data_IF_509132069995
#
_entry.id   IF_509132069995
#
_cell.length_a   1.000
_cell.length_b   1.000
_cell.length_c   1.000
_cell.angle_alpha   90.00
_cell.angle_beta   90.00
_cell.angle_gamma   90.00
#
_symmetry.space_group_name_H-M   'P 1'
#
loop_
_entity.id
_entity.type
_entity.pdbx_description
1 polymer ?
#
# COMPACT_ATOMS: atom_id res chain seq x y z
N UNK A 1 -6.20 51.53 -23.65
CA UNK A 1 -7.97 51.16 -23.67
C UNK A 1 -7.99 49.89 -23.25
N UNK A 2 -8.54 49.20 -22.19
CA UNK A 2 -9.27 50.32 -20.93
C UNK A 2 -9.33 49.08 -19.66
N UNK A 3 -8.63 49.89 -18.68
CA UNK A 3 -9.22 49.33 -17.28
C UNK A 3 -10.04 48.08 -16.54
N UNK A 4 -9.64 47.32 -15.78
CA UNK A 4 -10.20 46.27 -15.44
C UNK A 4 -11.83 46.79 -13.93
N UNK A 5 -12.95 45.64 -14.30
CA UNK A 5 -13.60 45.92 -13.82
C UNK A 5 -13.77 45.50 -12.07
N UNK A 6 -13.67 45.82 -11.48
CA UNK A 6 -13.44 46.01 -9.74
C UNK A 6 -14.91 45.60 -9.30
N UNK A 7 -15.65 44.15 -8.73
CA UNK A 7 -16.56 44.03 -8.33
C UNK A 7 -16.32 43.89 -6.59
N UNK A 8 -16.05 44.40 -6.06
CA UNK A 8 -15.91 44.56 -4.18
C UNK A 8 -17.46 43.66 -4.01
N UNK A 9 -17.70 42.34 -3.59
CA UNK A 9 -18.86 42.10 -3.03
C UNK A 9 -18.69 41.37 -1.64
N UNK A 10 -19.07 42.26 -0.57
CA UNK A 10 -18.52 41.86 0.69
C UNK A 10 -19.79 41.68 1.08
N UNK A 11 -20.09 40.62 1.16
CA UNK A 11 -21.26 39.59 1.77
C UNK A 11 -20.89 38.72 3.34
N UNK A 12 -20.74 39.22 4.64
CA UNK A 12 -20.36 38.99 5.88
C UNK A 12 -21.98 38.47 6.09
N UNK A 13 -22.10 37.02 6.46
CA UNK A 13 -22.90 36.59 7.15
C UNK A 13 -22.53 35.47 8.19
N UNK A 14 -22.83 35.64 9.71
CA UNK A 14 -21.64 34.99 10.67
C UNK A 14 -22.76 33.60 10.23
N UNK A 15 -21.70 32.90 10.30
CA UNK A 15 -21.92 31.26 10.65
C UNK A 15 -22.11 31.06 12.01
N UNK A 16 -23.54 30.80 12.92
CA UNK A 16 -23.93 30.80 14.30
C UNK A 16 -23.02 29.52 14.18
N UNK A 17 -21.89 29.44 15.41
CA UNK A 17 -21.16 28.41 16.07
C UNK A 17 -22.44 27.19 16.32
N UNK A 18 -22.49 25.91 15.55
CA UNK A 18 -23.62 25.12 16.50
C UNK A 18 -22.68 25.02 17.48
N UNK A 19 -23.76 23.74 18.76
CA UNK A 19 -23.38 23.44 19.85
C UNK A 19 -22.46 21.92 19.31
N UNK A 20 -20.83 21.58 19.32
CA UNK A 20 -19.91 20.57 19.45
C UNK A 20 -20.75 19.82 20.17
N UNK A 21 -21.71 18.61 19.57
CA UNK A 21 -21.67 17.53 20.44
C UNK A 21 -20.48 16.41 20.37
N UNK A 22 -20.26 16.83 21.59
CA UNK A 22 -18.80 15.58 21.62
C UNK A 22 -19.21 14.32 22.01
N UNK A 23 -19.02 14.06 20.56
CA UNK A 23 -19.32 12.28 19.99
C UNK A 23 -18.26 11.55 21.32
N UNK A 24 -18.52 11.37 22.20
CA UNK A 24 -17.66 10.43 23.51
C UNK A 24 -18.29 9.37 22.93
N UNK A 25 -17.90 8.54 21.32
CA UNK A 25 -17.68 6.93 21.25
C UNK A 25 -17.18 6.16 22.29
N UNK A 26 -18.09 5.09 22.54
CA UNK A 26 -17.58 4.40 23.92
C UNK A 26 -16.40 3.82 23.47
N UNK A 27 -14.91 4.49 24.22
CA UNK A 27 -13.82 3.97 23.82
C UNK A 27 -13.32 2.72 24.98
N UNK A 28 -12.79 1.93 23.95
CA UNK A 28 -12.46 0.49 24.06
C UNK A 28 -12.94 -0.59 24.76
N UNK A 29 -14.43 -1.14 23.63
CA UNK A 29 -13.88 -2.72 23.91
C UNK A 29 -12.38 -2.75 23.87
N UNK A 30 -11.91 -4.31 25.01
CA UNK A 30 -10.74 -4.71 25.03
C UNK A 30 -10.36 -5.46 23.24
N UNK A 31 -9.22 -4.80 22.17
CA UNK A 31 -8.55 -5.68 21.22
C UNK A 31 -7.70 -6.43 21.99
N UNK A 32 -8.50 -7.18 22.85
CA UNK A 32 -7.89 -8.62 22.98
C UNK A 32 -8.82 -9.47 21.34
N UNK A 33 -8.13 -8.70 20.55
CA UNK A 33 -7.36 -10.06 19.46
C UNK A 33 -6.80 -11.03 19.78
N UNK A 34 -6.64 -12.30 20.53
CA UNK A 34 -5.38 -13.07 20.27
C UNK A 34 -4.65 -12.91 19.28
N UNK A 35 -3.46 -12.86 19.80
CA UNK A 35 -3.07 -12.95 18.01
C UNK A 35 -2.92 -14.83 18.11
N UNK A 36 -4.12 -15.04 17.82
CA UNK A 36 -4.12 -16.52 17.59
C UNK A 36 -3.09 -16.24 16.36
N UNK A 37 -2.18 -17.50 16.19
CA UNK A 37 -1.33 -17.60 15.28
C UNK A 37 -1.62 -17.21 14.13
N UNK A 38 -1.52 -16.55 13.41
CA UNK A 38 -1.92 -16.26 12.24
C UNK A 38 -1.34 -17.30 11.37
N UNK A 39 -2.19 -18.18 10.84
CA UNK A 39 -1.37 -19.18 9.84
C UNK A 39 -1.40 -18.40 8.41
N UNK A 40 -1.21 -17.79 8.38
CA UNK A 40 -1.09 -16.93 7.05
C UNK A 40 -1.30 -17.88 5.70
N UNK A 41 -2.50 -17.40 5.44
CA UNK A 41 -3.59 -18.11 4.04
C UNK A 41 -2.02 -18.29 3.60
N UNK A 42 -1.68 -19.31 2.57
CA UNK A 42 -1.11 -20.65 1.79
C UNK A 42 -0.38 -19.15 0.80
N UNK A 43 0.25 -18.96 0.55
CA UNK A 43 0.83 -17.90 -0.47
C UNK A 43 0.34 -17.74 -2.23
N UNK A 44 -0.34 -18.98 -2.15
CA UNK A 44 -1.34 -18.87 -3.58
C UNK A 44 -2.50 -18.18 -2.95
N UNK A 45 -3.28 -18.25 -2.05
CA UNK A 45 -4.53 -17.99 -2.11
C UNK A 45 -4.42 -16.33 -1.70
N UNK A 46 -3.15 -15.85 -0.82
CA UNK A 46 -2.84 -14.43 -0.57
C UNK A 46 -2.84 -13.87 -2.20
N UNK A 47 -2.07 -14.68 -2.75
CA UNK A 47 -1.83 -13.79 -4.32
C UNK A 47 -3.28 -14.30 -5.23
N UNK A 48 -4.09 -15.08 -5.03
CA UNK A 48 -5.30 -15.06 -5.62
C UNK A 48 -6.09 -13.75 -5.03
N UNK A 49 -6.47 -13.61 -3.93
CA UNK A 49 -6.99 -12.44 -3.66
C UNK A 49 -6.54 -11.02 -3.49
N UNK A 50 -4.98 -10.68 -3.75
CA UNK A 50 -4.51 -9.49 -3.98
C UNK A 50 -4.84 -9.48 -5.49
N UNK A 51 -4.99 -10.71 -6.71
CA UNK A 51 -5.78 -10.45 -7.98
C UNK A 51 -6.88 -10.07 -8.39
N UNK A 52 -7.76 -10.52 -7.44
CA UNK A 52 -8.95 -9.67 -7.10
C UNK A 52 -9.12 -8.59 -6.69
N UNK A 53 -8.28 -7.62 -6.23
CA UNK A 53 -7.93 -6.20 -5.87
C UNK A 53 -7.46 -5.42 -6.55
N UNK A 54 -6.30 -6.28 -7.04
CA UNK A 54 -4.76 -4.91 -7.67
C UNK A 54 -4.25 -6.28 -8.44
N UNK A 55 -5.43 -6.28 -9.86
CA UNK A 55 -4.39 -7.47 -10.88
C UNK A 55 -2.56 -7.02 -10.90
N UNK A 56 -2.20 -5.70 -11.20
CA UNK A 56 -1.02 -4.93 -11.41
C UNK A 56 -0.10 -5.65 -10.15
N UNK A 57 -0.72 -5.64 -8.63
CA UNK A 57 -0.25 -5.92 -7.84
C UNK A 57 0.35 -7.14 -7.76
N UNK A 58 -0.67 -8.21 -7.87
CA UNK A 58 -0.42 -9.47 -7.83
C UNK A 58 0.56 -10.23 -8.99
N UNK A 59 0.59 -9.59 -9.67
CA UNK A 59 2.03 -9.54 -11.29
C UNK A 59 3.27 -8.57 -10.51
N UNK A 60 3.06 -8.23 -9.73
CA UNK A 60 4.26 -7.60 -9.61
C UNK A 60 4.91 -8.52 -8.37
N UNK A 61 3.60 -8.88 -7.44
CA UNK A 61 4.40 -9.80 -6.29
C UNK A 61 4.84 -10.94 -6.95
N UNK A 62 4.22 -11.37 -7.43
CA UNK A 62 4.87 -12.63 -8.21
C UNK A 62 6.07 -12.13 -9.01
N UNK A 63 6.26 -11.38 -9.38
CA UNK A 63 8.01 -11.01 -10.56
C UNK A 63 8.75 -10.42 -9.07
N UNK A 64 8.50 -10.41 -7.90
CA UNK A 64 9.19 -10.05 -7.12
C UNK A 64 9.77 -11.26 -6.24
N UNK A 65 8.87 -12.48 -5.98
CA UNK A 65 9.24 -13.08 -5.01
C UNK A 65 9.75 -14.26 -5.70
N UNK A 66 9.79 -14.46 -7.32
CA UNK A 66 10.77 -15.12 -8.18
C UNK A 66 11.95 -14.78 -8.17
N UNK A 67 12.07 -13.21 -8.38
CA UNK A 67 13.62 -12.51 -8.43
C UNK A 67 14.12 -12.71 -7.14
N UNK A 68 13.63 -12.23 -5.96
CA UNK A 68 13.97 -12.64 -4.86
C UNK A 68 14.87 -14.29 -4.78
N UNK A 69 13.84 -15.06 -5.44
CA UNK A 69 14.72 -16.63 -5.05
C UNK A 69 15.40 -16.65 -5.94
N UNK A 70 15.23 -16.27 -7.16
CA UNK A 70 16.59 -16.43 -7.97
C UNK A 70 17.98 -15.42 -7.72
N UNK A 71 17.83 -14.35 -6.54
CA UNK A 71 19.01 -13.50 -6.67
C UNK A 71 19.00 -13.45 -5.10
N UNK A 72 18.72 -14.40 -4.11
CA UNK A 72 18.62 -14.31 -2.62
C UNK A 72 18.87 -15.73 -2.14
N UNK A 73 18.34 -16.63 -3.34
CA UNK A 73 17.99 -18.12 -2.24
C UNK A 73 17.11 -18.56 -1.47
N UNK A 74 16.21 -17.90 -1.19
CA UNK A 74 15.22 -18.30 -0.09
C UNK A 74 13.56 -18.05 -0.75
N UNK A 75 12.79 -19.10 -0.47
CA UNK A 75 11.35 -18.61 -0.03
C UNK A 75 10.85 -17.62 0.71
N UNK A 76 9.71 -16.82 -0.11
CA UNK A 76 9.07 -16.22 0.34
C UNK A 76 7.37 -16.57 1.11
N UNK A 77 6.84 -16.35 1.80
CA UNK A 77 6.04 -16.59 2.13
C UNK A 77 4.67 -15.51 2.62
N UNK A 78 3.55 -15.34 2.58
CA UNK A 78 2.74 -14.51 2.90
C UNK A 78 2.87 -13.57 3.67
N UNK A 79 3.56 -14.30 4.86
CA UNK A 79 3.82 -13.11 5.67
C UNK A 79 4.89 -11.65 5.68
N UNK A 80 5.80 -12.56 4.84
CA UNK A 80 7.39 -11.50 4.54
C UNK A 80 6.45 -10.90 3.66
N UNK A 81 5.48 -11.34 2.47
CA UNK A 81 4.92 -10.47 1.67
C UNK A 81 4.30 -9.10 1.95
N UNK A 82 3.60 -9.66 2.97
CA UNK A 82 2.30 -8.54 3.81
C UNK A 82 3.18 -7.72 4.38
N UNK A 83 4.38 -8.05 5.34
CA UNK A 83 4.95 -7.28 6.09
C UNK A 83 6.04 -6.23 4.82
N UNK A 84 6.48 -6.89 3.51
CA UNK A 84 7.36 -6.02 2.73
C UNK A 84 6.12 -5.01 2.26
N UNK A 85 5.02 -4.84 1.52
CA UNK A 85 3.65 -4.38 1.67
C UNK A 85 3.41 -3.22 2.42
N UNK A 86 3.21 -3.71 3.90
CA UNK A 86 2.59 -2.81 4.68
C UNK A 86 3.21 -2.26 5.34
N UNK A 87 4.34 -1.93 5.36
CA UNK A 87 5.79 -1.30 5.79
C UNK A 87 5.59 0.37 5.37
N UNK A 88 5.72 0.82 5.98
CA UNK A 88 5.31 2.57 5.87
C UNK A 88 5.72 2.72 4.63
N UNK A 89 5.04 3.09 3.43
CA UNK A 89 5.53 3.31 2.38
C UNK A 89 5.77 2.35 1.44
N UNK A 90 5.69 0.94 1.80
CA UNK A 90 5.83 -0.29 0.96
C UNK A 90 7.44 -0.27 0.64
N UNK A 91 7.59 -1.60 -0.02
CA UNK A 91 9.18 -1.45 -0.12
C UNK A 91 9.26 -0.83 -1.65
N UNK A 92 9.91 0.10 -1.97
CA UNK A 92 9.90 1.07 -3.27
C UNK A 92 10.54 0.16 -3.96
N UNK A 93 10.98 -1.15 -4.24
CA UNK A 93 11.14 -1.86 -5.24
C UNK A 93 9.76 -2.43 -5.77
N UNK A 94 9.13 -3.18 -4.61
CA UNK A 94 7.94 -3.69 -5.06
C UNK A 94 6.93 -2.97 -5.36
N UNK A 95 6.61 -1.40 -4.93
CA UNK A 95 5.86 -0.56 -5.62
C UNK A 95 6.06 0.02 -6.68
N UNK A 96 7.66 0.22 -6.77
CA UNK A 96 8.15 0.21 -8.26
C UNK A 96 7.01 -0.67 -9.23
N UNK A 97 7.41 -2.26 -9.16
CA UNK A 97 6.66 -3.06 -9.65
C UNK A 97 5.74 -2.88 -10.29
N UNK A 98 4.16 -2.76 -8.70
CA UNK A 98 3.17 -2.35 -9.03
C UNK A 98 3.30 -1.43 -10.23
N UNK A 99 3.52 -0.42 -10.35
CA UNK A 99 3.56 0.86 -11.05
C UNK A 99 4.24 0.66 -12.34
N UNK A 100 5.00 -0.45 -12.62
CA UNK A 100 5.58 -0.88 -13.90
C UNK A 100 4.36 -1.67 -14.64
N UNK A 101 3.99 -2.58 -13.68
CA UNK A 101 2.69 -3.80 -14.38
C UNK A 101 1.82 -2.97 -14.54
N UNK A 102 1.37 -2.06 -13.83
CA UNK A 102 0.23 -1.18 -14.25
C UNK A 102 0.79 -0.73 -15.26
N UNK A 103 1.74 0.39 -15.62
CA UNK A 103 1.76 1.02 -17.38
C UNK A 103 2.26 0.34 -18.27
N UNK A 104 2.22 -1.33 -17.91
CA UNK A 104 2.86 -1.98 -18.96
C UNK A 104 4.35 -1.59 -19.45
N UNK A 105 5.65 -0.87 -17.59
CA UNK A 105 6.65 -0.38 -18.93
C UNK A 105 7.68 -1.52 -18.50
N UNK A 106 7.98 -2.40 -19.31
CA UNK A 106 8.76 -3.58 -19.30
C UNK A 106 10.38 -3.12 -19.14
N UNK A 107 10.40 -1.92 -19.43
CA UNK A 107 12.03 -1.59 -19.53
C UNK A 107 12.31 -1.38 -17.91
N UNK A 108 11.32 -0.33 -17.34
CA UNK A 108 10.97 0.41 -15.71
C UNK A 108 11.03 -1.53 -14.64
N UNK A 109 10.46 -2.69 -15.31
CA UNK A 109 10.26 -3.80 -14.48
C UNK A 109 11.49 -4.57 -14.75
N UNK A 110 12.32 -4.32 -15.64
CA UNK A 110 13.47 -5.06 -15.68
C UNK A 110 14.88 -4.64 -14.53
N UNK A 111 14.62 -3.21 -14.80
CA UNK A 111 15.79 -2.42 -13.91
C UNK A 111 15.44 -2.77 -12.40
N UNK A 112 13.87 -3.05 -11.69
CA UNK A 112 13.79 -3.07 -10.62
C UNK A 112 13.61 -4.68 -10.32
N UNK A 113 13.93 -5.54 -10.78
CA UNK A 113 13.78 -6.58 -10.76
C UNK A 113 15.88 -6.99 -10.62
N UNK A 114 16.20 -5.51 -11.21
CA UNK A 114 17.81 -5.53 -10.96
C UNK A 114 18.30 -5.21 -9.44
N UNK A 115 17.36 -4.54 -8.68
CA UNK A 115 17.58 -3.75 -7.84
C UNK A 115 16.18 -4.33 -6.51
N UNK A 116 16.66 -5.01 -6.41
CA UNK A 116 15.72 -6.72 -5.50
C UNK A 116 16.99 -6.24 -4.61
N UNK A 117 17.00 -6.15 -3.30
CA UNK A 117 17.56 -6.17 -1.98
C UNK A 117 17.44 -7.75 -1.68
N UNK A 118 18.48 -8.25 -0.70
CA UNK A 118 18.30 -9.55 -0.37
C UNK A 118 18.67 -9.31 0.95
N UNK A 119 18.40 -8.55 1.83
CA UNK A 119 18.14 -8.05 3.30
C UNK A 119 16.58 -8.04 3.68
N UNK A 120 15.85 -8.48 2.80
CA UNK A 120 14.55 -8.54 2.81
C UNK A 120 14.35 -9.85 3.98
N UNK A 121 14.73 -10.62 4.00
CA UNK A 121 14.95 -11.69 5.07
C UNK A 121 13.91 -11.16 6.22
N UNK A 122 12.98 -11.12 6.62
CA UNK A 122 11.73 -10.72 7.31
C UNK A 122 11.55 -12.28 8.07
N UNK A 123 12.29 -12.44 8.82
CA UNK A 123 12.63 -13.50 10.06
C UNK A 123 12.60 -13.14 11.32
N UNK A 124 12.34 -13.50 12.47
CA UNK A 124 12.51 -14.61 13.05
C UNK A 124 11.30 -15.56 13.03
#
# INVERSE_FOLDING_TARGET
MNSPRVHLILLIAAWTSGPAFAQTSPAYGQLASPVAPSQDPPLSDYLALLGQIAPAAQSAARTYIAAVRLRCGYEMDAGALRQIMARSGGDPVLMGLIRAEASQDAAARKQLVAQIPCSAKLVP
#
